data_IF_681272193620
#
_entry.id   IF_681272193620
#
_cell.length_a   1.000
_cell.length_b   1.000
_cell.length_c   1.000
_cell.angle_alpha   90.00
_cell.angle_beta   90.00
_cell.angle_gamma   90.00
#
_symmetry.space_group_name_H-M   'P 1'
#
loop_
_entity.id
_entity.type
_entity.pdbx_description
1 polymer ?
#
# COMPACT_ATOMS: atom_id res chain seq x y z
N UNK A 1 -1.78 8.28 -6.26
CA UNK A 1 -2.38 9.23 -7.04
C UNK A 1 -3.09 10.26 -6.03
N UNK A 2 -3.83 9.82 -5.00
CA UNK A 2 -4.69 11.03 -4.56
C UNK A 2 -4.76 10.81 -3.33
N UNK A 3 -4.60 11.89 -2.65
CA UNK A 3 -5.08 12.09 -1.19
C UNK A 3 -6.57 12.17 -0.83
N UNK A 4 -7.02 12.01 0.01
CA UNK A 4 -8.25 11.92 0.36
C UNK A 4 -8.65 11.71 1.70
N UNK A 5 -9.50 12.83 2.21
CA UNK A 5 -10.31 12.97 3.33
C UNK A 5 -11.50 12.45 3.19
N UNK A 6 -12.17 11.87 4.20
CA UNK A 6 -13.63 11.36 4.30
C UNK A 6 -13.99 11.90 5.77
N UNK A 7 -15.04 12.61 6.15
CA UNK A 7 -15.79 12.68 7.25
C UNK A 7 -17.13 12.09 7.24
N UNK A 8 -17.07 11.12 8.45
CA UNK A 8 -18.20 10.14 8.78
C UNK A 8 -18.48 10.56 9.77
N UNK A 9 -20.06 10.58 9.99
CA UNK A 9 -20.84 10.53 11.47
C UNK A 9 -20.59 9.62 12.11
N UNK A 10 -21.39 9.36 13.50
CA UNK A 10 -21.70 8.22 14.10
C UNK A 10 -22.01 7.18 13.82
N UNK A 11 -22.44 6.91 12.86
CA UNK A 11 -23.02 5.74 11.98
C UNK A 11 -22.38 5.34 11.24
N UNK A 12 -20.93 5.96 11.47
CA UNK A 12 -19.85 5.46 9.94
C UNK A 12 -20.69 5.97 8.41
N UNK A 13 -21.49 6.71 8.20
CA UNK A 13 -21.72 6.86 6.97
C UNK A 13 -20.66 8.10 6.41
N UNK A 14 -20.15 8.45 4.89
CA UNK A 14 -19.73 9.79 4.58
C UNK A 14 -20.79 10.72 4.59
N UNK A 15 -20.23 11.63 5.09
CA UNK A 15 -20.94 12.98 4.98
C UNK A 15 -20.60 14.21 4.18
N UNK A 16 -19.30 13.95 4.22
CA UNK A 16 -18.46 15.18 3.40
C UNK A 16 -17.25 14.22 2.83
N UNK A 17 -16.52 14.90 1.91
CA UNK A 17 -14.75 14.44 1.74
C UNK A 17 -14.12 15.51 0.74
N UNK A 18 -12.86 15.74 1.13
CA UNK A 18 -11.78 16.04 0.09
C UNK A 18 -10.72 15.64 -0.36
N UNK A 19 -9.85 16.32 -1.53
CA UNK A 19 -9.32 16.05 -2.20
C UNK A 19 -8.21 15.81 -2.61
N UNK A 20 -6.89 15.64 -2.98
CA UNK A 20 -5.75 16.41 -3.65
C UNK A 20 -5.39 15.76 -5.02
N UNK A 21 -5.02 15.94 -6.04
CA UNK A 21 -4.34 14.75 -7.18
C UNK A 21 -2.96 15.39 -6.85
N UNK A 22 -2.38 14.02 -6.61
CA UNK A 22 -0.60 14.19 -6.98
C UNK A 22 0.14 12.85 -7.55
N UNK A 23 1.51 13.16 -7.76
CA UNK A 23 1.82 11.68 -8.66
C UNK A 23 3.06 11.60 -7.82
N UNK A 24 3.52 10.75 -8.12
CA UNK A 24 5.01 10.02 -7.65
C UNK A 24 6.12 11.10 -8.81
N UNK A 25 7.20 11.03 -8.36
CA UNK A 25 8.09 11.78 -9.11
C UNK A 25 9.32 11.00 -8.58
N UNK A 26 9.90 10.32 -10.10
CA UNK A 26 10.95 9.63 -10.09
C UNK A 26 11.81 10.78 -10.42
N UNK A 27 13.44 10.76 -9.05
CA UNK A 27 14.07 11.95 -9.31
C UNK A 27 15.49 11.13 -8.96
N UNK A 28 16.59 11.35 -9.97
CA UNK A 28 17.61 10.68 -9.72
C UNK A 28 17.70 8.90 -9.71
N UNK A 29 16.27 8.44 -10.45
CA UNK A 29 16.42 7.12 -10.79
C UNK A 29 15.47 6.39 -9.31
N UNK A 30 15.08 7.36 -8.73
CA UNK A 30 14.67 7.32 -6.75
C UNK A 30 12.74 7.71 -7.03
N UNK A 31 12.04 6.73 -6.43
CA UNK A 31 10.33 7.07 -6.78
C UNK A 31 10.65 7.74 -5.15
N UNK A 32 9.61 9.24 -5.19
CA UNK A 32 10.01 9.84 -3.81
C UNK A 32 8.36 10.82 -4.17
N UNK A 33 8.51 11.15 -2.94
CA UNK A 33 7.49 12.81 -2.61
C UNK A 33 8.43 13.41 -1.52
N UNK A 34 8.34 14.86 -1.97
CA UNK A 34 9.48 15.44 -0.75
C UNK A 34 8.12 15.95 0.17
N UNK A 35 8.84 16.11 1.17
CA UNK A 35 8.12 16.78 2.61
C UNK A 35 6.64 17.72 2.12
N UNK A 36 7.51 19.26 1.63
CA UNK A 36 6.27 20.01 1.01
C UNK A 36 5.51 19.47 0.31
N UNK A 37 5.78 18.77 -0.87
CA UNK A 37 4.36 18.11 -1.24
C UNK A 37 3.59 17.61 -0.78
N UNK A 38 4.10 16.84 0.16
CA UNK A 38 2.89 15.82 1.08
C UNK A 38 2.11 16.90 1.78
N UNK A 39 2.26 17.79 2.75
CA UNK A 39 1.87 18.66 3.65
C UNK A 39 1.20 19.58 2.61
N UNK A 40 1.63 19.86 1.39
CA UNK A 40 0.57 20.87 0.70
C UNK A 40 -0.25 20.44 0.04
N UNK A 41 -0.66 18.60 -0.19
CA UNK A 41 -1.57 17.76 -0.41
C UNK A 41 -2.25 17.81 0.68
N UNK A 42 -1.99 17.37 1.78
CA UNK A 42 -2.70 17.45 2.75
C UNK A 42 -3.44 18.49 3.15
N UNK A 43 -2.81 19.75 2.99
CA UNK A 43 -3.48 20.83 3.30
C UNK A 43 -4.84 21.45 1.90
N UNK A 44 -4.65 21.27 1.12
CA UNK A 44 -5.57 21.24 -0.01
C UNK A 44 -6.56 20.57 0.26
N UNK A 45 -6.46 19.11 0.55
CA UNK A 45 -6.85 18.45 0.94
C UNK A 45 -8.07 18.37 1.60
N UNK A 46 -7.51 18.90 2.82
CA UNK A 46 -8.50 19.50 4.03
C UNK A 46 -9.15 20.44 3.73
N UNK A 47 -8.91 21.77 3.34
CA UNK A 47 -9.42 22.58 2.74
C UNK A 47 -10.27 22.51 1.70
N UNK A 48 -10.68 21.62 0.67
CA UNK A 48 -11.25 20.81 0.11
C UNK A 48 -12.24 20.63 0.84
N UNK A 49 -12.15 19.40 2.00
CA UNK A 49 -12.99 18.57 2.92
C UNK A 49 -13.78 20.16 3.51
N UNK A 50 -13.10 20.89 4.06
CA UNK A 50 -13.45 21.87 4.73
C UNK A 50 -15.38 22.61 3.70
N UNK A 51 -14.60 23.29 2.78
CA UNK A 51 -15.54 23.96 1.70
C UNK A 51 -16.69 23.17 1.68
N UNK A 52 -16.57 21.89 1.28
CA UNK A 52 -17.53 20.82 0.96
C UNK A 52 -18.85 20.55 2.28
N UNK A 53 -18.19 20.93 3.11
CA UNK A 53 -19.05 20.64 4.86
C UNK A 53 -19.65 22.42 5.11
N UNK A 54 -18.96 23.48 4.45
CA UNK A 54 -19.48 24.51 4.68
C UNK A 54 -20.36 24.94 3.64
N UNK A 55 -20.14 24.36 2.37
CA UNK A 55 -21.56 24.24 1.36
C UNK A 55 -22.72 23.50 1.78
N UNK A 56 -22.49 22.29 2.27
CA UNK A 56 -23.57 21.33 2.40
C UNK A 56 -24.53 21.62 4.14
N UNK A 57 -23.46 22.35 4.72
CA UNK A 57 -24.08 22.20 6.10
C UNK A 57 -24.24 23.78 6.28
N UNK A 58 -23.78 24.60 5.90
CA UNK A 58 -22.88 26.09 6.35
C UNK A 58 -22.64 26.13 7.88
N UNK A 59 -21.85 25.25 7.99
CA UNK A 59 -20.85 24.94 9.19
C UNK A 59 -19.42 25.52 8.97
N UNK A 60 -18.24 25.40 10.25
CA UNK A 60 -17.21 24.74 9.94
C UNK A 60 -16.52 24.13 10.52
N UNK A 61 -15.81 23.32 10.20
CA UNK A 61 -15.04 22.38 11.23
C UNK A 61 -14.00 22.62 12.23
N UNK A 62 -14.62 22.88 13.62
CA UNK A 62 -13.43 23.01 14.73
C UNK A 62 -13.22 22.05 15.31
N UNK A 63 -14.05 20.97 15.43
CA UNK A 63 -13.24 19.85 16.20
C UNK A 63 -13.96 18.41 15.02
N UNK A 64 -13.26 17.49 15.96
CA UNK A 64 -13.74 16.42 15.26
C UNK A 64 -13.85 14.96 16.67
N UNK A 65 -14.29 14.26 16.72
CA UNK A 65 -14.23 13.17 17.65
C UNK A 65 -13.25 12.00 17.59
N UNK A 66 -12.52 12.03 16.27
CA UNK A 66 -11.35 11.62 16.18
C UNK A 66 -10.71 11.65 14.82
N UNK A 67 -9.51 11.84 14.68
CA UNK A 67 -8.54 11.62 13.37
C UNK A 67 -7.85 10.13 13.26
N UNK A 68 -7.91 9.74 12.14
CA UNK A 68 -7.15 8.42 11.35
C UNK A 68 -6.59 8.70 10.31
N UNK A 69 -5.11 8.19 10.38
CA UNK A 69 -4.09 8.45 9.25
C UNK A 69 -3.69 6.72 8.48
N UNK A 70 -4.13 7.20 6.93
CA UNK A 70 -3.98 5.83 6.50
C UNK A 70 -2.59 6.26 4.90
N UNK A 71 -1.81 6.11 5.03
CA UNK A 71 -0.93 6.14 3.95
C UNK A 71 -0.63 5.34 3.03
N UNK A 72 0.32 4.89 2.15
CA UNK A 72 0.60 3.83 1.71
C UNK A 72 1.74 3.31 2.35
N UNK A 73 1.36 1.32 2.46
CA UNK A 73 2.41 1.18 3.03
C UNK A 73 3.93 1.07 2.72
N UNK A 74 4.66 0.70 3.57
CA UNK A 74 6.32 0.42 3.23
C UNK A 74 7.20 1.83 3.33
N UNK A 75 8.14 1.60 2.84
CA UNK A 75 8.93 3.10 2.06
C UNK A 75 10.00 3.13 3.36
N UNK A 76 10.67 4.34 3.37
CA UNK A 76 11.53 4.62 4.00
C UNK A 76 11.66 6.20 4.18
N UNK A 77 11.53 6.53 5.49
CA UNK A 77 11.32 7.87 6.22
C UNK A 77 12.82 8.19 7.43
N UNK A 78 13.68 8.29 6.80
CA UNK A 78 15.04 8.57 7.84
C UNK A 78 14.88 9.63 8.57
N UNK A 79 14.90 9.99 9.74
CA UNK A 79 15.23 11.03 10.52
C UNK A 79 16.50 11.47 11.65
N UNK A 80 17.26 12.12 11.57
CA UNK A 80 17.94 12.70 12.64
C UNK A 80 17.38 12.90 13.75
N UNK A 81 18.55 13.33 15.13
CA UNK A 81 18.15 13.44 16.45
C UNK A 81 17.76 15.36 16.24
N UNK A 82 17.85 16.03 15.21
CA UNK A 82 17.04 17.40 14.92
C UNK A 82 15.68 17.53 14.70
N UNK A 83 15.59 16.19 13.66
CA UNK A 83 13.77 15.60 13.12
C UNK A 83 14.43 15.93 11.92
N UNK A 84 15.16 16.37 11.28
CA UNK A 84 15.77 16.97 10.03
C UNK A 84 15.49 15.37 8.84
N UNK A 85 15.00 14.94 8.22
CA UNK A 85 14.82 13.85 7.05
C UNK A 85 16.43 13.95 6.41
N UNK A 86 16.98 12.68 6.34
CA UNK A 86 18.17 12.73 6.43
C UNK A 86 18.77 12.10 4.65
N UNK A 87 17.67 11.60 4.34
CA UNK A 87 17.45 11.13 2.70
C UNK A 87 16.13 11.13 1.95
N UNK A 88 16.18 11.65 0.56
CA UNK A 88 14.65 11.54 -0.07
C UNK A 88 14.06 10.30 0.60
N UNK A 89 12.45 10.78 0.42
CA UNK A 89 11.58 9.39 1.33
C UNK A 89 11.79 8.75 -0.18
N UNK A 90 12.34 7.46 0.11
CA UNK A 90 12.27 6.40 -0.58
C UNK A 90 10.90 5.60 -0.94
N UNK A 91 10.02 5.39 -1.70
CA UNK A 91 8.34 4.94 -1.28
C UNK A 91 8.56 3.86 -1.73
N UNK A 92 7.61 2.70 -2.10
CA UNK A 92 7.32 1.45 -1.81
C UNK A 92 7.69 1.07 -3.26
N UNK A 93 7.57 1.52 -4.30
CA UNK A 93 8.28 1.66 -5.55
C UNK A 93 9.62 1.39 -6.43
N UNK A 94 10.08 1.69 -4.86
CA UNK A 94 12.05 1.35 -5.28
C UNK A 94 12.07 -0.40 -4.35
N UNK A 95 12.77 -0.67 -5.44
CA UNK A 95 13.05 -1.67 -5.70
C UNK A 95 14.48 -2.51 -5.67
N UNK A 96 15.65 -1.76 -5.64
CA UNK A 96 17.10 -1.77 -5.76
C UNK A 96 17.54 -2.53 -4.81
N UNK A 97 16.74 -2.64 -4.13
CA UNK A 97 17.32 -3.60 -2.34
C UNK A 97 17.55 -5.10 -2.38
N UNK A 98 17.55 -5.69 -3.28
CA UNK A 98 17.40 -7.52 -3.87
C UNK A 98 18.60 -7.87 -2.66
N UNK A 99 19.52 -7.71 -2.73
CA UNK A 99 20.63 -8.00 -1.98
C UNK A 99 20.55 -8.07 -0.04
N UNK A 100 19.66 -6.47 -0.08
CA UNK A 100 19.36 -6.52 1.56
C UNK A 100 18.48 -7.48 1.94
N UNK A 101 17.14 -7.67 0.57
CA UNK A 101 15.92 -8.59 0.88
C UNK A 101 16.51 -10.22 0.46
N UNK A 102 17.36 -10.56 0.08
CA UNK A 102 17.78 -11.77 0.33
C UNK A 102 18.61 -12.20 1.01
N UNK A 103 19.49 -11.00 1.71
CA UNK A 103 20.29 -11.31 2.98
C UNK A 103 19.33 -11.55 4.39
N UNK A 104 18.53 -10.87 4.57
CA UNK A 104 17.54 -10.66 5.62
C UNK A 104 16.82 -11.95 5.49
N UNK A 105 16.52 -12.39 4.13
CA UNK A 105 15.09 -13.27 4.24
C UNK A 105 15.71 -14.91 4.65
N UNK A 106 17.40 -15.08 4.02
CA UNK A 106 18.20 -16.12 4.51
C UNK A 106 18.12 -15.97 6.16
N UNK A 107 18.68 -15.02 7.02
CA UNK A 107 19.04 -14.77 7.99
C UNK A 107 17.93 -15.15 8.95
N UNK A 108 16.29 -14.43 8.54
CA UNK A 108 15.35 -14.21 9.39
C UNK A 108 14.09 -15.85 9.16
N UNK A 109 14.98 -16.37 8.13
CA UNK A 109 14.04 -17.83 7.62
C UNK A 109 12.98 -17.22 7.61
N UNK A 110 12.26 -15.93 6.61
CA UNK A 110 11.08 -15.05 6.62
C UNK A 110 11.24 -14.79 4.98
N UNK A 111 9.90 -14.49 4.62
CA UNK A 111 10.35 -14.01 2.88
C UNK A 111 10.38 -12.18 3.89
N UNK A 112 11.30 -11.68 3.03
CA UNK A 112 11.94 -9.97 3.72
C UNK A 112 11.46 -9.25 2.01
N UNK A 113 10.00 -8.94 1.47
CA UNK A 113 9.95 -7.91 -0.13
C UNK A 113 11.21 -7.10 -0.23
N UNK A 114 11.09 -6.76 -1.31
CA UNK A 114 12.30 -5.39 -1.64
C UNK A 114 11.68 -4.11 -1.09
N UNK A 115 10.90 -4.32 -1.34
CA UNK A 115 10.41 -2.63 -0.72
C UNK A 115 9.35 -2.36 0.64
N UNK A 116 9.99 -3.44 1.47
CA UNK A 116 9.90 -3.19 3.15
C UNK A 116 11.12 -2.06 3.69
N UNK A 117 10.86 -1.47 5.00
CA UNK A 117 11.72 -0.58 5.56
C UNK A 117 12.84 -1.55 5.83
N UNK A 118 12.94 -2.22 6.40
CA UNK A 118 14.19 -2.95 6.53
C UNK A 118 15.09 -3.61 5.42
N UNK A 119 14.29 -3.80 4.47
CA UNK A 119 15.36 -3.88 2.99
C UNK A 119 16.40 -2.45 2.55
N UNK A 120 15.23 -1.59 3.05
CA UNK A 120 15.74 -0.27 2.37
C UNK A 120 16.77 0.00 3.55
N UNK A 121 16.60 0.01 5.04
CA UNK A 121 17.71 0.49 6.04
C UNK A 121 19.07 -0.56 5.84
N UNK A 122 18.66 -2.35 5.45
CA UNK A 122 20.15 -2.56 5.21
C UNK A 122 20.31 -2.41 3.62
N UNK A 123 19.91 -2.31 3.18
CA UNK A 123 20.80 -2.11 1.93
C UNK A 123 21.62 -0.67 1.67
N UNK A 124 20.69 0.30 2.48
CA UNK A 124 21.55 1.38 2.75
C UNK A 124 23.12 1.09 3.65
N UNK A 125 22.91 0.31 4.59
CA UNK A 125 24.32 -0.27 5.00
C UNK A 125 25.16 -0.92 4.54
N UNK A 126 24.44 -1.57 3.72
CA UNK A 126 25.38 -2.44 2.45
C UNK A 126 26.23 -1.49 1.56
N UNK A 127 25.43 -0.33 1.08
CA UNK A 127 26.20 0.71 0.08
C UNK A 127 27.00 2.01 1.18
N UNK A 128 27.08 1.68 2.32
CA UNK A 128 27.83 2.29 3.33
C UNK A 128 27.60 3.58 2.89
N UNK A 129 26.01 4.03 2.97
CA UNK A 129 25.38 5.23 2.37
C UNK A 129 25.44 6.43 4.34
N UNK A 130 26.36 7.27 4.01
CA UNK A 130 27.31 7.84 5.29
C UNK A 130 25.55 8.81 6.33
N UNK A 131 24.20 8.50 6.13
CA UNK A 131 23.33 9.36 6.74
C UNK A 131 22.77 8.19 7.75
N UNK A 132 22.97 6.85 7.42
CA UNK A 132 22.57 5.51 8.41
C UNK A 132 23.03 5.21 9.97
N UNK A 133 24.13 6.01 10.14
CA UNK A 133 24.51 6.48 11.48
C UNK A 133 24.29 7.38 12.12
N UNK A 134 23.40 8.30 11.66
CA UNK A 134 22.86 9.90 12.12
C UNK A 134 21.39 9.44 12.50
N UNK A 135 20.89 8.08 11.98
CA UNK A 135 19.12 8.05 11.96
C UNK A 135 19.01 8.15 13.38
N UNK A 136 17.78 8.52 13.92
CA UNK A 136 17.59 8.17 15.44
C UNK A 136 16.11 7.92 15.20
N UNK A 137 15.59 8.23 14.28
CA UNK A 137 13.91 7.62 13.99
C UNK A 137 13.77 7.42 12.45
N UNK A 138 13.23 5.84 12.31
CA UNK A 138 12.96 5.35 10.83
C UNK A 138 11.33 4.79 10.96
N UNK A 139 10.40 5.80 9.54
CA UNK A 139 9.02 5.36 9.93
C UNK A 139 8.72 5.09 8.42
N UNK A 140 7.01 5.13 7.89
CA UNK A 140 6.67 5.29 7.28
C UNK A 140 5.76 6.68 6.93
N UNK A 141 5.36 6.70 5.77
CA UNK A 141 4.42 7.93 5.53
C UNK A 141 3.21 8.34 6.73
N UNK A 142 2.44 7.47 6.77
CA UNK A 142 1.60 7.24 7.59
C UNK A 142 2.28 7.76 9.57
N UNK A 143 3.18 6.72 9.45
CA UNK A 143 4.03 6.98 10.57
C UNK A 143 4.30 8.94 10.88
N UNK A 144 5.32 9.49 10.09
CA UNK A 144 5.06 10.89 9.49
C UNK A 144 4.28 11.33 9.96
N UNK A 145 3.40 11.38 9.21
CA UNK A 145 2.19 12.43 9.24
C UNK A 145 1.25 12.15 10.21
N UNK A 146 1.56 11.63 11.73
CA UNK A 146 0.95 11.33 12.67
C UNK A 146 1.80 11.81 13.85
N UNK A 147 2.93 11.50 13.59
CA UNK A 147 4.06 11.99 14.48
C UNK A 147 4.18 13.67 14.72
N UNK A 148 3.52 14.14 13.36
CA UNK A 148 3.97 15.36 13.18
C UNK A 148 2.96 16.47 13.49
N UNK A 149 1.71 15.64 13.50
CA UNK A 149 0.33 16.44 14.07
C UNK A 149 0.19 16.03 15.46
N UNK A 150 0.57 15.14 15.99
CA UNK A 150 0.69 14.47 17.78
C UNK A 150 2.22 14.37 18.21
N UNK A 151 2.59 14.56 17.99
CA UNK A 151 4.27 14.46 18.67
C UNK A 151 4.86 12.92 19.01
N UNK A 152 3.64 12.19 18.65
CA UNK A 152 4.27 11.21 18.98
C UNK A 152 4.32 9.94 18.13
N UNK A 153 5.45 8.96 18.24
CA UNK A 153 6.45 7.99 17.46
C UNK A 153 6.00 6.96 17.46
N UNK A 154 5.00 7.01 17.11
CA UNK A 154 3.97 5.28 16.93
C UNK A 154 3.29 5.54 15.41
N UNK A 155 3.34 3.54 15.28
CA UNK A 155 2.42 3.23 14.08
C UNK A 155 1.86 1.91 14.41
N UNK A 156 0.91 1.60 13.41
CA UNK A 156 -0.48 0.95 13.58
C UNK A 156 0.78 -0.49 12.99
N UNK A 157 0.15 -0.93 13.93
CA UNK A 157 0.46 -2.71 13.64
C UNK A 157 0.75 -3.57 12.48
N UNK A 158 -0.39 -3.04 11.80
CA UNK A 158 -0.73 -3.19 10.09
C UNK A 158 0.28 -2.93 9.20
N UNK A 159 0.62 -1.30 9.35
CA UNK A 159 1.69 -0.77 8.89
C UNK A 159 3.06 -1.05 9.37
N UNK A 160 3.33 -1.50 10.68
CA UNK A 160 4.63 -1.66 11.23
C UNK A 160 4.94 -3.01 10.72
N UNK A 161 4.35 -4.07 10.40
CA UNK A 161 4.34 -5.37 9.33
C UNK A 161 4.74 -5.23 7.99
N UNK A 162 4.76 -4.38 7.52
CA UNK A 162 5.59 -3.79 6.48
C UNK A 162 6.84 -3.12 6.73
N UNK A 163 7.36 -2.96 7.78
CA UNK A 163 8.83 -2.32 8.18
C UNK A 163 9.72 -3.55 8.65
N UNK A 164 9.15 -4.39 9.52
CA UNK A 164 9.85 -5.33 9.82
C UNK A 164 8.81 -6.49 10.67
N UNK A 165 9.21 -7.83 10.40
CA UNK A 165 8.23 -9.16 10.83
C UNK A 165 7.75 -9.23 12.38
N UNK A 166 6.24 -9.33 12.59
CA UNK A 166 5.35 -8.84 13.74
C UNK A 166 4.94 -10.47 14.52
N UNK A 167 5.59 -10.31 15.65
CA UNK A 167 5.16 -11.13 16.38
C UNK A 167 3.35 -11.41 16.74
N UNK A 168 2.82 -12.15 16.23
CA UNK A 168 1.55 -12.04 16.78
C UNK A 168 0.82 -12.35 18.06
N UNK A 169 2.05 -13.16 18.86
CA UNK A 169 1.94 -13.59 20.40
C UNK A 169 2.02 -11.91 21.25
N UNK A 170 2.98 -11.47 20.86
CA UNK A 170 3.22 -9.89 21.80
C UNK A 170 2.98 -8.83 20.81
N UNK A 171 2.20 -9.07 19.52
CA UNK A 171 1.73 -8.11 19.22
C UNK A 171 2.46 -6.70 18.91
N UNK A 172 4.05 -7.00 18.41
CA UNK A 172 4.94 -6.32 18.22
C UNK A 172 5.95 -6.97 17.13
N UNK A 173 7.08 -6.09 17.00
CA UNK A 173 8.34 -6.50 16.18
C UNK A 173 9.01 -8.00 16.58
N UNK A 174 9.28 -9.19 15.91
CA UNK A 174 9.97 -10.53 16.55
C UNK A 174 11.27 -9.69 16.94
N UNK A 175 11.14 -10.09 17.91
CA UNK A 175 12.28 -9.91 19.33
C UNK A 175 13.88 -10.73 18.72
N UNK A 176 13.43 -12.06 17.93
CA UNK A 176 14.43 -12.66 17.41
C UNK A 176 15.15 -12.08 16.66
N UNK A 177 14.31 -11.35 15.15
CA UNK A 177 14.33 -10.67 14.64
C UNK A 177 15.32 -9.76 14.69
N UNK A 178 14.70 -8.84 15.44
CA UNK A 178 15.25 -7.78 15.96
C UNK A 178 16.93 -7.77 16.40
N UNK A 179 16.96 -9.16 17.00
CA UNK A 179 18.43 -9.83 17.79
C UNK A 179 19.40 -9.92 16.62
N UNK A 180 18.56 -10.39 15.87
CA UNK A 180 19.35 -11.02 14.65
C UNK A 180 20.01 -10.29 13.92
N UNK A 181 18.95 -9.08 13.57
CA UNK A 181 19.50 -7.77 12.65
C UNK A 181 20.64 -6.75 13.77
N UNK A 182 20.53 -6.66 15.02
CA UNK A 182 21.68 -5.87 15.80
C UNK A 182 22.83 -6.59 16.01
N UNK A 183 22.81 -8.25 15.57
CA UNK A 183 24.30 -9.00 16.03
C UNK A 183 24.98 -8.61 14.12
N UNK A 184 23.87 -8.54 13.35
CA UNK A 184 24.55 -8.47 11.91
C UNK A 184 25.04 -7.66 11.55
N UNK A 185 24.50 -5.99 11.97
CA UNK A 185 24.73 -4.95 12.25
C UNK A 185 26.06 -4.13 13.25
N UNK A 186 26.17 -4.84 13.80
CA UNK A 186 27.14 -4.81 15.37
C UNK A 186 28.25 -4.38 14.58
N UNK A 187 29.15 -4.86 13.78
CA UNK A 187 30.23 -4.77 13.08
C UNK A 187 30.57 -3.24 12.76
N UNK A 188 29.20 -2.42 12.41
CA UNK A 188 29.55 -1.41 11.68
C UNK A 188 29.48 -0.19 12.70
N UNK A 189 29.40 -0.84 14.19
CA UNK A 189 29.53 0.27 15.37
C UNK A 189 28.71 1.58 15.60
N UNK A 190 27.48 1.11 14.82
CA UNK A 190 26.62 2.51 14.96
C UNK A 190 25.62 2.43 16.65
N UNK A 191 25.68 3.82 17.20
CA UNK A 191 25.10 4.26 18.04
C UNK A 191 23.98 3.80 18.74
N UNK A 192 23.18 3.25 17.80
CA UNK A 192 21.80 3.14 17.67
C UNK A 192 21.59 1.52 17.65
N UNK A 193 20.19 1.06 18.44
CA UNK A 193 20.04 -0.08 17.92
C UNK A 193 18.19 -0.29 17.31
N UNK A 194 18.53 -1.56 16.44
CA UNK A 194 17.02 -1.66 15.79
C UNK A 194 16.03 -0.41 16.42
N UNK A 195 15.19 -1.26 17.30
CA UNK A 195 14.36 -1.09 17.97
C UNK A 195 14.25 0.79 18.88
N UNK A 196 15.53 0.91 18.93
CA UNK A 196 15.64 2.53 18.96
C UNK A 196 15.23 3.38 18.44
N UNK A 197 14.68 3.03 16.96
CA UNK A 197 14.82 3.80 15.77
C UNK A 197 13.56 4.02 14.63
N UNK A 198 12.91 2.54 15.79
CA UNK A 198 11.70 2.16 14.79
C UNK A 198 10.52 2.77 15.94
N UNK A 199 9.48 2.88 14.93
CA UNK A 199 8.12 3.67 16.19
C UNK A 199 7.94 2.39 16.66
N UNK A 200 6.94 2.63 18.03
CA UNK A 200 6.23 1.99 19.11
C UNK A 200 5.23 1.58 18.13
N UNK A 201 4.79 0.69 18.24
CA UNK A 201 3.88 -0.38 17.19
C UNK A 201 1.88 -0.27 18.58
N UNK A 202 1.31 0.10 17.99
CA UNK A 202 -0.08 -0.01 18.66
C UNK A 202 -1.45 -0.86 18.01
N UNK A 203 -1.87 -1.57 18.43
CA UNK A 203 -2.85 -2.14 17.53
C UNK A 203 -4.26 -0.73 17.18
N UNK A 204 -5.11 -1.51 16.22
CA UNK A 204 -5.98 -0.58 15.99
C UNK A 204 -7.00 -0.75 17.01
N UNK A 205 -7.56 0.88 17.55
CA UNK A 205 -8.81 0.59 18.28
C UNK A 205 -7.58 1.41 20.13
N UNK A 206 -6.52 1.55 19.94
CA UNK A 206 -5.86 2.40 21.15
C UNK A 206 -5.40 4.19 20.66
N UNK A 207 -5.67 4.54 21.90
CA UNK A 207 -5.42 5.92 21.41
C UNK A 207 -3.68 5.95 21.20
N UNK A 208 -3.49 7.07 19.91
CA UNK A 208 -2.34 6.85 19.73
C UNK A 208 -1.83 8.71 20.10
N UNK A 209 -2.47 9.42 20.65
CA UNK A 209 -1.87 10.92 20.79
C UNK A 209 -3.25 11.37 20.40
N UNK A 210 -3.16 13.15 20.86
CA UNK A 210 -3.83 13.94 20.59
C UNK A 210 -3.32 15.18 19.50
N UNK A 211 -4.08 15.53 18.23
CA UNK A 211 -3.88 16.43 17.47
C UNK A 211 -3.63 17.88 18.38
N UNK A 212 -1.94 18.09 18.39
CA UNK A 212 -1.74 19.32 19.26
C UNK A 212 -2.12 20.51 18.73
N UNK A 213 -1.99 21.87 19.28
CA UNK A 213 -1.86 23.03 18.92
C UNK A 213 -0.64 23.44 17.59
N UNK A 214 0.41 22.59 17.32
CA UNK A 214 1.10 22.77 16.18
C UNK A 214 0.79 22.11 14.79
N UNK A 215 -0.22 20.52 15.38
CA UNK A 215 -0.36 19.55 14.35
C UNK A 215 -1.72 20.38 13.87
N UNK A 216 -2.22 21.25 14.46
CA UNK A 216 -3.73 21.35 14.22
C UNK A 216 -3.86 22.57 13.09
N UNK A 217 -2.77 23.74 13.56
CA UNK A 217 -2.56 24.54 12.35
C UNK A 217 -1.57 24.15 10.97
N UNK A 218 -0.72 23.13 11.30
CA UNK A 218 -0.28 22.56 10.25
C UNK A 218 -1.38 21.54 9.29
N UNK A 219 -2.30 21.66 9.52
CA UNK A 219 -3.35 20.71 8.60
C UNK A 219 -4.14 21.43 8.36
N UNK A 220 -4.79 22.70 9.40
CA UNK A 220 -5.33 23.67 9.20
C UNK A 220 -4.65 24.93 9.08
N UNK A 221 -4.37 25.55 7.78
CA UNK A 221 -4.24 26.78 7.35
C UNK A 221 -4.88 27.64 8.19
N UNK A 222 -6.07 27.48 8.05
CA UNK A 222 -7.32 28.55 8.08
C UNK A 222 -7.41 28.91 9.47
N UNK A 223 -6.99 28.37 10.17
CA UNK A 223 -6.70 27.86 12.19
C UNK A 223 -8.63 27.74 12.82
N UNK A 224 -9.35 27.33 12.21
CA UNK A 224 -10.59 26.79 12.65
C UNK A 224 -10.61 25.43 13.43
N UNK A 225 -9.82 24.76 12.75
CA UNK A 225 -9.45 23.24 13.87
C UNK A 225 -8.72 23.57 14.95
N UNK A 226 -9.64 22.99 15.87
CA UNK A 226 -8.99 22.71 17.41
C UNK A 226 -7.90 21.77 18.00
N UNK A 227 -7.03 21.96 18.75
CA UNK A 227 -6.32 21.16 19.29
C UNK A 227 -6.72 19.90 20.28
N UNK A 228 -6.36 19.15 20.79
CA UNK A 228 -7.37 18.10 21.59
C UNK A 228 -8.19 16.76 21.05
N UNK A 229 -7.84 17.07 20.12
CA UNK A 229 -8.72 15.62 19.49
C UNK A 229 -7.98 14.67 19.19
N UNK A 230 -8.89 13.55 19.80
CA UNK A 230 -7.92 12.03 19.90
C UNK A 230 -7.80 11.85 18.62
N UNK A 231 -6.05 11.04 18.53
CA UNK A 231 -5.76 10.46 16.87
C UNK A 231 -5.79 9.09 17.24
N UNK A 232 -5.95 8.13 16.00
CA UNK A 232 -6.18 6.62 15.99
C UNK A 232 -4.41 6.36 16.13
N UNK A 233 -4.01 4.73 15.73
CA UNK A 233 -2.70 4.63 15.01
C UNK A 233 -2.74 4.62 13.79
N UNK A 234 -1.73 5.36 12.77
CA UNK A 234 -1.61 5.63 11.83
C UNK A 234 -1.53 4.38 11.29
N UNK A 235 -1.95 3.84 9.73
CA UNK A 235 -1.77 2.99 9.27
C UNK A 235 -1.52 2.88 8.14
N UNK A 236 -1.25 1.69 7.42
CA UNK A 236 -1.05 1.42 5.89
C UNK A 236 -2.46 1.19 5.46
N UNK A 237 -2.13 1.67 4.01
CA UNK A 237 -3.56 1.03 2.98
C UNK A 237 -3.97 0.14 2.67
N UNK A 238 -3.68 -1.01 2.77
CA UNK A 238 -3.61 -2.29 2.90
C UNK A 238 -4.84 -2.73 4.36
N UNK A 239 -3.90 -2.19 4.89
CA UNK A 239 -4.40 -2.87 6.74
C UNK A 239 -5.81 -2.30 6.71
N UNK A 240 -5.90 -0.98 6.07
CA UNK A 240 -7.19 -0.46 6.22
C UNK A 240 -8.24 -0.59 5.31
N UNK A 241 -7.53 -1.28 4.07
CA UNK A 241 -8.21 -1.55 2.88
C UNK A 241 -9.23 -2.94 3.21
N UNK A 242 -8.37 -3.84 3.75
CA UNK A 242 -8.94 -5.05 4.96
C UNK A 242 -10.60 -4.37 6.05
N UNK A 243 -10.17 -3.34 6.77
CA UNK A 243 -11.25 -3.16 7.41
C UNK A 243 -12.25 -2.75 6.72
N UNK A 244 -12.23 -1.67 5.38
CA UNK A 244 -13.28 -1.01 4.71
C UNK A 244 -13.97 -2.21 3.96
N UNK A 245 -13.25 -3.44 3.72
CA UNK A 245 -13.90 -4.63 2.99
C UNK A 245 -14.38 -5.58 3.84
N UNK A 246 -14.76 -5.45 5.40
CA UNK A 246 -14.78 -6.31 6.50
C UNK A 246 -14.22 -7.42 6.54
N UNK A 247 -12.69 -7.43 5.92
CA UNK A 247 -12.36 -8.90 5.65
C UNK A 247 -10.84 -8.69 6.83
N UNK A 248 -10.81 -8.65 7.95
CA UNK A 248 -10.59 -8.72 9.37
C UNK A 248 -10.27 -10.08 9.74
N UNK A 249 -11.80 -10.37 9.76
CA UNK A 249 -11.37 -11.82 10.51
C UNK A 249 -10.74 -13.40 9.87
N UNK A 250 -10.34 -14.03 10.31
CA UNK A 250 -9.91 -15.05 9.78
C UNK A 250 -10.73 -15.93 8.95
N UNK A 251 -9.78 -16.69 8.27
CA UNK A 251 -10.68 -17.40 6.86
C UNK A 251 -11.05 -16.27 6.08
N UNK A 252 -11.24 -14.70 6.45
CA UNK A 252 -12.30 -14.01 5.09
C UNK A 252 -10.85 -13.29 4.72
N UNK A 253 -10.90 -12.63 3.99
CA UNK A 253 -9.73 -12.02 3.02
C UNK A 253 -10.64 -11.01 1.84
N UNK A 254 -9.71 -10.09 1.14
CA UNK A 254 -10.13 -9.15 -0.20
C UNK A 254 -8.84 -9.37 -0.93
N UNK A 255 -9.91 -8.54 -2.00
CA UNK A 255 -8.60 -8.47 -3.25
C UNK A 255 -8.67 -7.17 -3.68
N UNK A 256 -7.49 -6.65 -4.03
CA UNK A 256 -7.26 -5.11 -4.63
C UNK A 256 -7.13 -5.33 -6.65
N UNK A 257 -7.95 -5.22 -7.18
CA UNK A 257 -7.58 -4.92 -8.61
C UNK A 257 -7.33 -3.60 -9.15
N UNK A 258 -6.55 -3.55 -9.26
CA UNK A 258 -6.25 -2.25 -10.42
C UNK A 258 -4.74 -2.63 -11.57
N UNK A 259 -4.27 -1.96 -11.70
CA UNK A 259 -2.91 -1.81 -12.86
C UNK A 259 -2.08 -2.96 -12.50
N UNK A 260 -1.62 -3.30 -10.80
CA UNK A 260 -1.72 -4.87 -10.12
C UNK A 260 -2.58 -5.11 -9.45
N UNK A 261 -2.47 -6.02 -8.86
CA UNK A 261 -3.16 -6.78 -8.16
C UNK A 261 -2.56 -7.42 -6.78
N UNK A 262 -3.52 -7.83 -5.57
CA UNK A 262 -3.04 -8.43 -4.52
C UNK A 262 -4.29 -8.51 -3.87
N UNK A 263 -4.28 -10.27 -3.33
CA UNK A 263 -4.81 -10.75 -2.33
C UNK A 263 -4.47 -10.83 -0.97
N UNK A 264 -4.95 -10.28 0.29
CA UNK A 264 -5.22 -10.70 1.35
C UNK A 264 -5.94 -11.55 1.97
N UNK A 265 -5.09 -12.19 2.95
CA UNK A 265 -6.32 -13.65 3.53
C UNK A 265 -5.38 -13.30 5.22
N UNK A 266 -6.81 -13.63 5.83
CA UNK A 266 -6.12 -13.56 7.09
C UNK A 266 -6.09 -15.16 7.73
N UNK A 267 -5.22 -15.54 8.09
CA UNK A 267 -4.94 -16.71 8.52
C UNK A 267 -5.04 -17.21 9.74
N UNK A 268 -5.56 -18.58 9.96
CA UNK A 268 -5.55 -18.95 11.55
C UNK A 268 -4.68 -19.72 11.99
N UNK A 269 -3.27 -19.87 11.12
CA UNK A 269 -1.93 -20.12 11.89
C UNK A 269 -0.74 -19.54 11.17
N UNK A 270 0.45 -19.70 11.32
CA UNK A 270 1.20 -19.14 10.32
C UNK A 270 1.47 -20.53 9.55
N UNK A 271 2.60 -19.86 8.72
CA UNK A 271 2.46 -20.51 7.18
C UNK A 271 3.88 -22.01 7.61
N UNK A 272 3.85 -22.66 6.84
CA UNK A 272 4.22 -24.28 7.24
C UNK A 272 6.34 -23.79 6.97
N UNK A 273 6.12 -22.89 6.18
CA UNK A 273 7.22 -22.26 5.37
C UNK A 273 7.41 -20.93 5.11
N UNK A 274 8.51 -20.04 4.85
CA UNK A 274 8.61 -19.32 3.92
C UNK A 274 8.32 -18.95 2.71
N UNK A 275 7.91 -18.78 1.63
CA UNK A 275 7.45 -18.30 0.11
C UNK A 275 7.68 -17.35 0.04
N UNK A 276 8.60 -17.65 -1.26
CA UNK A 276 8.89 -16.01 -1.64
C UNK A 276 7.54 -14.99 -2.57
N UNK A 277 6.87 -15.55 -2.96
CA UNK A 277 5.79 -15.24 -3.15
C UNK A 277 4.76 -14.67 -2.67
N UNK A 278 4.65 -14.88 -0.96
CA UNK A 278 3.70 -14.55 0.08
C UNK A 278 4.56 -13.79 0.92
N UNK A 279 4.28 -12.07 1.17
CA UNK A 279 4.43 -11.21 1.84
C UNK A 279 3.56 -11.36 3.09
N UNK A 280 4.16 -11.87 4.68
CA UNK A 280 3.14 -12.26 5.77
C UNK A 280 3.60 -10.36 6.59
N UNK A 281 2.56 -10.26 6.28
CA UNK A 281 1.92 -8.73 7.09
C UNK A 281 0.40 -9.06 8.18
N UNK A 282 0.16 -7.94 8.80
CA UNK A 282 -1.27 -8.32 9.69
C UNK A 282 -2.18 -7.09 9.29
N UNK A 283 -3.35 -7.86 9.51
CA UNK A 283 -4.48 -6.98 10.22
C UNK A 283 -4.29 -5.60 11.06
N UNK A 284 -4.71 -4.41 11.09
CA UNK A 284 -4.72 -3.64 12.26
C UNK A 284 -4.98 -3.85 13.08
N UNK A 285 -5.41 -4.92 13.54
CA UNK A 285 -5.49 -5.63 15.00
C UNK A 285 -4.93 -6.98 15.25
N UNK A 286 -3.89 -6.48 14.70
CA UNK A 286 -2.60 -7.89 14.66
C UNK A 286 -2.69 -9.37 14.24
N UNK A 287 -3.86 -10.01 13.77
CA UNK A 287 -3.87 -10.81 12.85
C UNK A 287 -2.99 -11.09 12.10
N UNK A 288 -2.62 -12.30 11.74
CA UNK A 288 -1.71 -12.85 10.22
C UNK A 288 -2.26 -12.29 9.58
N UNK A 289 -1.42 -12.06 8.60
CA UNK A 289 -2.09 -11.98 6.87
C UNK A 289 -1.26 -12.51 5.74
N UNK A 290 -1.64 -13.50 4.99
CA UNK A 290 -0.71 -14.13 3.83
C UNK A 290 -1.32 -12.85 2.83
N UNK A 291 -0.53 -12.09 2.29
CA UNK A 291 -0.68 -11.36 0.78
C UNK A 291 0.37 -11.67 -0.07
N UNK A 292 -0.56 -11.48 -1.29
CA UNK A 292 -0.18 -12.47 -2.22
C UNK A 292 0.25 -10.97 -3.48
N UNK A 293 0.99 -10.48 -4.10
CA UNK A 293 1.13 -9.55 -4.83
C UNK A 293 1.46 -9.63 -6.50
N UNK A 294 1.04 -9.14 -7.19
CA UNK A 294 0.93 -9.30 -8.36
C UNK A 294 0.92 -8.47 -9.25
N UNK A 295 1.74 -8.11 -10.14
CA UNK A 295 2.46 -6.66 -10.84
C UNK A 295 1.65 -6.44 -12.10
N UNK A 296 0.62 -7.64 -12.63
CA UNK A 296 -0.08 -7.96 -13.47
C UNK A 296 -1.33 -7.92 -13.63
N UNK A 297 -2.34 -6.89 -13.63
CA UNK A 297 -3.66 -7.32 -13.46
C UNK A 297 -4.42 -6.87 -14.80
N UNK A 298 -5.27 -5.47 -14.83
CA UNK A 298 -5.89 -5.05 -15.60
C UNK A 298 -5.35 -3.99 -16.84
N UNK A 299 -3.92 -3.69 -16.60
CA UNK A 299 -3.22 -2.63 -17.97
C UNK A 299 -3.56 -3.24 -19.39
N UNK A 300 -3.20 -4.93 -19.56
CA UNK A 300 -3.33 -5.69 -20.75
C UNK A 300 -4.89 -5.47 -21.01
N UNK A 301 -5.80 -5.61 -20.25
CA UNK A 301 -7.08 -5.53 -19.97
C UNK A 301 -7.57 -4.35 -20.93
N UNK A 302 -6.67 -3.44 -20.27
CA UNK A 302 -7.49 -1.93 -20.59
C UNK A 302 -7.03 -1.53 -21.86
N UNK A 303 -5.94 -1.99 -22.49
CA UNK A 303 -5.41 -1.84 -23.67
C UNK A 303 -6.57 -2.34 -24.79
N UNK A 304 -6.64 -3.69 -24.75
CA UNK A 304 -7.58 -3.82 -24.97
C UNK A 304 -9.05 -3.59 -25.33
N UNK A 305 -9.65 -2.95 -24.06
CA UNK A 305 -11.08 -2.13 -24.27
C UNK A 305 -10.78 -0.87 -24.60
N UNK A 306 -9.52 -0.25 -24.60
CA UNK A 306 -9.02 1.07 -25.76
C UNK A 306 -9.34 0.80 -26.38
N UNK A 307 -8.94 -0.43 -27.45
CA UNK A 307 -8.71 -0.57 -28.85
C UNK A 307 -10.23 -0.36 -29.44
N UNK A 308 -10.75 -1.19 -28.86
CA UNK A 308 -12.84 -1.35 -28.74
C UNK A 308 -13.06 0.09 -28.76
N UNK A 309 -12.43 1.09 -27.51
CA UNK A 309 -12.94 2.46 -28.02
C UNK A 309 -12.64 2.69 -29.20
N UNK A 310 -11.44 2.81 -29.77
CA UNK A 310 -11.28 3.58 -31.15
C UNK A 310 -12.04 3.20 -32.29
N UNK A 311 -11.92 2.01 -32.61
CA UNK A 311 -13.00 1.24 -32.88
C UNK A 311 -14.67 1.87 -33.19
N UNK A 312 -14.90 2.54 -31.87
CA UNK A 312 -16.26 3.24 -31.89
C UNK A 312 -16.24 4.32 -32.17
N UNK A 313 -15.09 4.78 -32.03
CA UNK A 313 -14.64 6.53 -32.20
C UNK A 313 -14.69 6.51 -34.28
N UNK A 314 -14.21 5.53 -34.76
CA UNK A 314 -13.63 5.60 -35.74
C UNK A 314 -14.89 4.96 -36.80
N UNK A 315 -15.93 4.77 -36.32
CA UNK A 315 -17.43 4.59 -36.76
C UNK A 315 -18.69 5.49 -36.72
N UNK A 316 -18.16 6.41 -35.61
CA UNK A 316 -18.26 8.37 -35.12
C UNK A 316 -19.72 7.34 -34.09
N UNK A 317 -19.12 6.77 -33.11
CA UNK A 317 -20.43 6.33 -31.95
C UNK A 317 -20.04 7.09 -30.96
N UNK A 318 -20.46 7.88 -30.33
CA UNK A 318 -20.27 8.73 -28.99
C UNK A 318 -19.68 7.40 -28.03
N UNK A 319 -18.70 7.35 -27.38
CA UNK A 319 -17.91 6.81 -26.57
C UNK A 319 -18.59 7.18 -24.78
N UNK A 320 -18.36 6.13 -24.17
CA UNK A 320 -18.70 6.31 -23.10
C UNK A 320 -17.89 4.81 -22.51
N UNK A 321 -17.18 5.17 -21.60
CA UNK A 321 -16.22 4.32 -20.81
C UNK A 321 -16.44 2.78 -20.06
N UNK A 322 -17.16 3.55 -19.07
CA UNK A 322 -18.16 3.09 -18.05
C UNK A 322 -19.32 1.73 -18.94
N UNK A 323 -19.87 2.50 -19.80
CA UNK A 323 -21.23 1.93 -21.04
C UNK A 323 -20.21 0.76 -21.52
N UNK A 324 -19.18 0.67 -22.13
CA UNK A 324 -17.75 -0.30 -22.69
C UNK A 324 -17.51 -0.93 -21.84
N UNK A 325 -16.72 -0.82 -20.93
CA UNK A 325 -16.44 -1.69 -19.74
C UNK A 325 -17.51 -2.44 -19.30
N UNK A 326 -18.58 -2.31 -18.69
CA UNK A 326 -19.68 -2.75 -18.25
C UNK A 326 -20.32 -3.70 -19.37
N UNK A 327 -20.84 -3.35 -20.48
CA UNK A 327 -21.44 -4.30 -22.00
C UNK A 327 -20.04 -5.37 -22.13
N UNK A 328 -18.87 -5.29 -22.06
CA UNK A 328 -17.72 -6.28 -22.90
C UNK A 328 -17.61 -7.10 -21.42
N UNK A 329 -17.54 -6.63 -19.86
CA UNK A 329 -17.67 -7.32 -18.93
C UNK A 329 -18.82 -8.61 -18.75
N UNK A 330 -19.81 -8.04 -18.59
CA UNK A 330 -21.49 -8.52 -18.45
C UNK A 330 -21.28 -9.47 -20.14
N UNK A 331 -20.51 -9.41 -21.18
CA UNK A 331 -20.89 -10.31 -22.26
C UNK A 331 -19.82 -11.33 -21.88
N UNK A 332 -18.76 -11.10 -21.14
CA UNK A 332 -17.57 -12.22 -21.12
C UNK A 332 -18.51 -13.27 -20.07
N UNK A 333 -19.45 -13.33 -19.72
CA UNK A 333 -20.02 -14.15 -18.83
C UNK A 333 -20.99 -14.73 -19.97
N UNK A 334 -21.35 -14.78 -20.86
CA UNK A 334 -21.77 -15.51 -21.62
C UNK A 334 -20.89 -16.51 -22.58
N UNK A 335 -19.35 -16.05 -22.29
CA UNK A 335 -18.76 -17.09 -23.26
C UNK A 335 -18.51 -18.27 -22.25
N UNK A 336 -17.53 -19.21 -23.35
CA UNK A 336 -17.70 -20.66 -22.68
C UNK A 336 -17.03 -20.80 -21.34
N UNK A 337 -16.91 -21.26 -20.40
CA UNK A 337 -15.98 -21.59 -18.93
C UNK A 337 -14.47 -21.42 -19.28
N UNK A 338 -14.31 -22.59 -20.25
CA UNK A 338 -12.71 -22.76 -20.97
C UNK A 338 -12.01 -21.58 -21.84
N UNK A 339 -12.82 -20.78 -21.83
CA UNK A 339 -12.60 -19.40 -22.38
C UNK A 339 -13.22 -20.15 -24.53
N UNK A 340 -13.42 -20.92 -24.84
CA UNK A 340 -13.14 -21.68 -26.19
C UNK A 340 -12.03 -22.39 -26.69
N UNK A 341 -10.89 -22.51 -25.45
CA UNK A 341 -9.54 -22.89 -26.07
C UNK A 341 -9.17 -21.51 -26.12
N UNK A 342 -9.34 -20.67 -26.21
CA UNK A 342 -8.32 -19.36 -26.31
C UNK A 342 -7.81 -19.25 -24.73
N UNK A 343 -6.05 -18.78 -24.83
CA UNK A 343 -5.17 -18.31 -24.09
C UNK A 343 -4.88 -17.29 -24.13
N UNK A 344 -4.71 -15.89 -22.62
CA UNK A 344 -4.21 -14.91 -23.04
C UNK A 344 -3.16 -14.91 -21.38
N UNK A 345 -1.94 -14.25 -22.14
CA UNK A 345 -1.22 -14.28 -21.51
C UNK A 345 -0.81 -12.35 -20.91
N UNK A 346 -1.24 -11.83 -19.95
CA UNK A 346 -1.16 -10.44 -20.09
C UNK A 346 0.17 -9.48 -19.01
N UNK A 347 1.34 -10.69 -19.11
CA UNK A 347 2.39 -10.17 -18.68
C UNK A 347 3.00 -9.09 -19.39
N UNK A 348 2.55 -7.76 -18.91
CA UNK A 348 3.13 -6.25 -19.36
C UNK A 348 4.47 -6.13 -19.42
N UNK A 349 4.94 -6.49 -17.84
CA UNK A 349 5.72 -6.49 -16.48
C UNK A 349 6.56 -7.57 -16.31
N UNK A 350 7.34 -7.64 -15.49
CA UNK A 350 7.78 -8.82 -14.79
C UNK A 350 6.88 -9.36 -13.87
N UNK A 351 6.78 -10.92 -13.28
CA UNK A 351 5.94 -11.50 -12.63
C UNK A 351 6.43 -12.16 -11.36
N UNK A 352 6.74 -11.61 -9.95
CA UNK A 352 7.38 -12.35 -9.16
C UNK A 352 6.94 -13.56 -8.80
N UNK A 353 5.30 -13.76 -8.68
CA UNK A 353 5.00 -15.15 -8.50
C UNK A 353 4.94 -15.93 -9.23
N UNK A 354 5.24 -15.90 -10.61
CA UNK A 354 5.74 -17.09 -11.89
C UNK A 354 7.35 -17.01 -12.09
N UNK A 355 7.85 -16.25 -11.24
CA UNK A 355 9.39 -15.94 -11.18
C UNK A 355 9.90 -15.48 -12.60
N UNK A 356 9.30 -14.72 -13.28
CA UNK A 356 9.28 -13.85 -14.92
C UNK A 356 10.03 -12.24 -14.63
N UNK A 357 11.28 -12.60 -15.19
CA UNK A 357 11.88 -10.65 -14.84
C UNK A 357 11.36 -9.98 -15.62
N UNK A 358 10.83 -10.30 -17.32
CA UNK A 358 10.68 -9.39 -17.48
C UNK A 358 9.28 -9.81 -18.69
N UNK A 359 8.08 -8.90 -18.88
CA UNK A 359 7.01 -9.61 -19.16
C UNK A 359 6.64 -9.24 -20.80
N UNK A 360 5.87 -9.85 -21.87
CA UNK A 360 5.15 -9.93 -22.98
C UNK A 360 3.51 -9.79 -23.15
N UNK A 361 2.72 -9.28 -22.89
CA UNK A 361 1.54 -9.76 -23.30
C UNK A 361 1.55 -10.86 -24.56
N UNK A 362 0.75 -11.50 -24.59
CA UNK A 362 0.11 -12.92 -25.48
C UNK A 362 -1.00 -13.59 -25.59
N UNK A 363 -1.31 -13.20 -26.91
CA UNK A 363 -2.97 -14.08 -26.94
C UNK A 363 -2.73 -15.15 -28.06
N UNK A 364 -3.18 -16.17 -27.95
CA UNK A 364 -3.21 -17.69 -28.37
C UNK A 364 -4.51 -18.13 -28.70
N UNK A 365 -4.49 -18.55 -30.45
CA UNK A 365 -5.63 -19.33 -30.54
C UNK A 365 -5.26 -20.23 -31.57
N UNK A 366 -5.72 -21.80 -31.66
CA UNK A 366 -5.70 -22.54 -32.78
C UNK A 366 -7.10 -22.62 -33.53
N UNK A 367 -6.80 -23.01 -34.25
CA UNK A 367 -7.73 -23.13 -35.91
C UNK A 367 -9.12 -23.54 -35.01
N UNK A 368 -9.34 -24.41 -34.18
CA UNK A 368 -10.21 -24.98 -33.58
C UNK A 368 -11.12 -24.37 -32.44
N UNK A 369 -10.48 -23.04 -32.42
CA UNK A 369 -10.50 -22.74 -30.87
C UNK A 369 -12.30 -21.84 -31.46
N UNK A 370 -13.14 -21.34 -30.23
CA UNK A 370 -13.85 -20.42 -30.26
C UNK A 370 -13.86 -19.22 -29.95
N UNK A 371 -13.13 -18.45 -31.27
CA UNK A 371 -12.93 -17.14 -31.67
C UNK A 371 -13.89 -15.99 -31.47
N UNK A 372 -14.60 -15.48 -30.49
CA UNK A 372 -15.62 -14.97 -30.13
C UNK A 372 -15.74 -14.00 -29.01
N UNK A 373 -16.77 -12.81 -29.55
CA UNK A 373 -16.17 -11.70 -28.30
C UNK A 373 -16.55 -12.03 -26.80
N UNK A 374 -17.25 -12.98 -26.81
CA UNK A 374 -17.28 -13.28 -24.54
C UNK A 374 -16.60 -14.23 -24.85
N UNK A 375 -15.76 -15.33 -25.93
CA UNK A 375 -14.51 -15.64 -25.10
C UNK A 375 -13.49 -15.10 -25.09
N UNK A 376 -13.34 -14.07 -26.00
CA UNK A 376 -12.26 -13.47 -26.08
C UNK A 376 -12.18 -12.62 -24.78
N UNK A 377 -12.81 -11.97 -24.30
CA UNK A 377 -13.23 -11.31 -23.60
C UNK A 377 -12.70 -11.89 -22.14
N UNK A 378 -13.83 -12.59 -22.09
CA UNK A 378 -13.49 -13.86 -20.79
C UNK A 378 -12.02 -14.54 -20.61
N UNK A 379 -11.17 -15.03 -21.73
CA UNK A 379 -9.48 -14.83 -21.66
C UNK A 379 -9.42 -13.96 -20.93
N UNK A 380 -9.30 -12.88 -21.47
CA UNK A 380 -8.25 -11.71 -20.86
C UNK A 380 -8.65 -11.20 -19.58
N UNK A 381 -10.33 -11.61 -19.05
CA UNK A 381 -10.78 -11.41 -17.26
C UNK A 381 -10.04 -12.43 -16.60
N UNK A 382 -9.81 -13.64 -17.23
CA UNK A 382 -9.34 -14.90 -16.15
C UNK A 382 -7.70 -14.33 -16.40
N UNK A 383 -7.17 -14.03 -17.22
CA UNK A 383 -5.61 -13.94 -17.00
C UNK A 383 -5.13 -12.50 -16.11
N UNK A 384 -5.91 -11.22 -16.02
CA UNK A 384 -6.46 -10.69 -14.94
C UNK A 384 -5.97 -11.20 -14.11
N UNK A 385 -6.67 -12.31 -12.92
CA UNK A 385 -6.73 -12.69 -12.33
C UNK A 385 -5.89 -14.08 -11.58
N UNK A 386 -5.41 -14.62 -13.01
CA UNK A 386 -4.94 -15.44 -12.99
C UNK A 386 -3.75 -16.07 -11.99
N UNK A 387 -3.00 -15.18 -12.08
CA UNK A 387 -1.45 -15.44 -11.22
C UNK A 387 -1.92 -15.17 -10.24
N UNK A 388 -2.83 -14.53 -9.28
CA UNK A 388 -3.05 -14.17 -8.09
C UNK A 388 -4.10 -15.53 -7.29
N UNK A 389 -4.84 -15.97 -8.29
CA UNK A 389 -5.35 -17.55 -8.25
C UNK A 389 -3.68 -18.35 -7.49
N UNK A 390 -2.84 -18.37 -8.43
CA UNK A 390 -1.60 -19.53 -8.22
C UNK A 390 -0.84 -19.02 -6.59
N UNK A 391 -0.89 -18.00 -6.54
CA UNK A 391 0.15 -17.72 -5.35
C UNK A 391 -1.61 -17.86 -4.36
N UNK A 392 -2.67 -17.49 -4.64
CA UNK A 392 -3.66 -18.06 -3.23
C UNK A 392 -3.61 -19.94 -3.56
N UNK A 393 -3.19 -20.29 -3.59
CA UNK A 393 -3.31 -21.87 -3.96
C UNK A 393 -2.06 -22.58 -3.20
N UNK A 394 -1.00 -21.82 -2.49
CA UNK A 394 -0.16 -22.03 -1.63
C UNK A 394 -0.61 -22.17 -0.40
#
# INVERSE_FOLDING_TARGET
TRIKAVLIDPENKPIAQGSHTWENQLVDGLWTYSVEAVWYGLQDCYADLRANVKNLYDTEIESLAAIGVSAMMHGYMAFNKKEEILVPFRTWRNTNTAQAAAALSELFVYNIPLRWSISHLYQAILDNEEHVKDIDYLTTLAGFVHWQITGQKVLGIGDASGMLPIDPATKNYSAEMVAKFDDLVAPKGYDWKLLDILPKVLPAGKNAGFLTPEGAKRLDVSGHLKAGIPVCPPEGDAGTGMVATNAVKQRTGNVSAGTSSFSMIVLEKDLSKPYEMIDMVTTPDGSLVAMVHCNNCTSDLNAWVNLFKEYQELLGIPVDMDEIYGKLYNHALTGNTDCGGLISYNYISGEPVTGLAEGRPLFVRSANDKFNLANFMRAHLHASVGVLKIGNDI
#
